data_IF_944981619272
#
_entry.id   IF_944981619272
#
_cell.length_a   1.000
_cell.length_b   1.000
_cell.length_c   1.000
_cell.angle_alpha   90.00
_cell.angle_beta   90.00
_cell.angle_gamma   90.00
#
_symmetry.space_group_name_H-M   'P 1'
#
loop_
_entity.id
_entity.type
_entity.pdbx_description
1 polymer ?
#
# COMPACT_ATOMS: atom_id res chain seq x y z
N UNK A 1 45.56 -37.83 -32.39
CA UNK A 1 44.15 -37.76 -31.53
C UNK A 1 43.73 -36.22 -31.64
N UNK A 2 42.23 -36.09 -32.56
CA UNK A 2 42.11 -35.21 -33.05
C UNK A 2 40.94 -34.86 -31.79
N UNK A 3 40.65 -33.46 -31.24
CA UNK A 3 39.45 -32.78 -30.92
C UNK A 3 38.15 -33.60 -30.66
N UNK A 4 37.40 -32.77 -29.72
CA UNK A 4 36.94 -31.23 -29.15
C UNK A 4 36.57 -30.87 -28.12
N UNK A 5 36.72 -29.90 -27.16
CA UNK A 5 36.43 -28.88 -26.29
C UNK A 5 34.27 -28.80 -26.38
N UNK A 6 33.65 -29.17 -26.04
CA UNK A 6 32.59 -28.81 -25.58
C UNK A 6 32.11 -27.42 -24.90
N UNK A 7 31.78 -26.65 -25.60
CA UNK A 7 31.16 -25.25 -25.75
C UNK A 7 29.97 -25.22 -24.49
N UNK A 8 30.04 -24.51 -23.14
CA UNK A 8 28.79 -24.58 -22.64
C UNK A 8 27.78 -23.52 -23.51
N UNK A 9 27.16 -23.72 -24.00
CA UNK A 9 26.01 -22.80 -24.66
C UNK A 9 26.05 -21.55 -23.72
N UNK A 10 26.09 -20.38 -23.87
CA UNK A 10 25.72 -19.46 -23.37
C UNK A 10 23.86 -19.12 -23.35
N UNK A 11 23.27 -19.08 -22.03
CA UNK A 11 22.13 -18.80 -21.80
C UNK A 11 22.34 -17.33 -22.10
N UNK A 12 21.09 -16.89 -23.15
CA UNK A 12 20.91 -15.04 -23.27
C UNK A 12 20.17 -14.84 -22.04
N UNK A 13 21.10 -13.78 -21.66
CA UNK A 13 20.40 -12.44 -20.66
C UNK A 13 19.24 -12.08 -20.73
N UNK A 14 18.07 -12.70 -19.49
CA UNK A 14 16.68 -12.10 -19.78
C UNK A 14 16.86 -10.78 -19.33
N UNK A 15 17.33 -9.71 -20.21
CA UNK A 15 16.75 -8.39 -20.13
C UNK A 15 16.27 -7.96 -21.57
N UNK A 16 14.92 -8.23 -21.37
CA UNK A 16 13.94 -7.38 -22.08
C UNK A 16 13.07 -7.19 -20.80
N UNK A 17 12.72 -6.47 -20.45
CA UNK A 17 11.48 -5.83 -19.82
C UNK A 17 10.13 -6.21 -20.19
N UNK A 18 9.56 -7.58 -19.71
CA UNK A 18 7.65 -7.95 -20.15
C UNK A 18 7.47 -8.45 -18.58
N UNK A 19 6.58 -7.86 -18.14
CA UNK A 19 5.58 -7.98 -16.97
C UNK A 19 6.26 -9.29 -15.93
N UNK A 20 7.11 -10.55 -15.76
CA UNK A 20 7.73 -11.20 -15.71
C UNK A 20 7.02 -12.74 -15.33
N UNK A 21 5.57 -12.53 -15.69
CA UNK A 21 4.71 -13.70 -15.20
C UNK A 21 5.05 -15.16 -15.97
N UNK A 22 3.78 -16.15 -16.01
CA UNK A 22 4.71 -17.05 -16.99
C UNK A 22 3.86 -17.33 -18.16
N UNK A 23 3.30 -16.18 -18.15
CA UNK A 23 2.69 -16.17 -19.80
C UNK A 23 3.93 -15.24 -20.73
N UNK A 24 4.46 -14.43 -20.03
CA UNK A 24 6.16 -13.90 -20.20
C UNK A 24 6.67 -14.56 -20.78
N UNK A 25 6.87 -15.88 -19.78
CA UNK A 25 8.29 -16.95 -19.66
C UNK A 25 7.38 -17.49 -21.24
N UNK A 26 6.20 -17.95 -21.48
CA UNK A 26 5.83 -18.61 -21.89
C UNK A 26 5.63 -18.16 -23.66
N UNK A 27 5.91 -16.70 -23.83
CA UNK A 27 5.89 -16.45 -25.50
C UNK A 27 7.22 -16.51 -25.54
N UNK A 28 8.07 -16.32 -24.59
CA UNK A 28 9.68 -16.15 -25.31
C UNK A 28 9.95 -17.55 -25.10
N UNK A 29 9.67 -18.58 -24.16
CA UNK A 29 9.93 -19.94 -24.89
C UNK A 29 9.52 -20.65 -26.05
N UNK A 30 8.14 -20.53 -26.12
CA UNK A 30 7.63 -20.89 -27.37
C UNK A 30 7.84 -19.81 -28.78
N UNK A 31 8.37 -18.91 -28.83
CA UNK A 31 8.29 -17.52 -29.45
C UNK A 31 7.15 -17.31 -30.49
N UNK A 32 6.14 -17.15 -29.38
CA UNK A 32 4.56 -16.75 -29.93
C UNK A 32 4.11 -16.11 -29.10
N UNK A 33 3.32 -14.43 -29.86
CA UNK A 33 2.56 -13.35 -29.37
C UNK A 33 1.13 -13.82 -28.99
N UNK A 34 0.68 -15.47 -29.65
CA UNK A 34 -0.43 -16.12 -29.44
C UNK A 34 -0.62 -16.76 -27.95
N UNK A 35 -1.42 -15.79 -27.04
CA UNK A 35 -1.34 -16.02 -25.71
C UNK A 35 -2.36 -17.94 -26.09
N UNK A 36 -3.39 -17.66 -26.86
CA UNK A 36 -4.26 -19.31 -26.25
C UNK A 36 -2.97 -20.12 -26.96
N UNK A 37 -2.42 -20.42 -28.06
CA UNK A 37 -1.31 -20.95 -28.03
C UNK A 37 -0.54 -21.37 -26.97
N UNK A 38 -0.07 -20.14 -26.40
CA UNK A 38 1.16 -20.51 -25.01
C UNK A 38 0.33 -21.04 -23.72
N UNK A 39 -1.16 -21.03 -23.51
CA UNK A 39 -1.51 -21.65 -22.80
C UNK A 39 -2.48 -22.78 -22.82
N UNK A 40 -2.11 -22.81 -24.13
CA UNK A 40 -2.58 -24.87 -24.35
C UNK A 40 -1.26 -25.57 -24.39
N UNK A 41 -0.03 -25.14 -24.91
CA UNK A 41 1.53 -25.36 -24.63
C UNK A 41 1.85 -25.78 -23.36
N UNK A 42 1.24 -24.74 -22.34
CA UNK A 42 1.40 -24.90 -20.81
C UNK A 42 0.53 -26.54 -20.03
N UNK A 43 -0.48 -26.17 -21.00
CA UNK A 43 -1.68 -27.19 -20.34
C UNK A 43 -1.08 -28.57 -20.90
N UNK A 44 -0.70 -28.73 -21.83
CA UNK A 44 -0.18 -30.08 -22.48
C UNK A 44 1.28 -30.42 -21.92
N UNK A 45 1.80 -29.70 -21.52
CA UNK A 45 3.29 -29.88 -20.55
C UNK A 45 3.23 -30.12 -19.19
N UNK A 46 2.02 -30.15 -18.56
CA UNK A 46 1.33 -30.71 -17.29
C UNK A 46 0.49 -31.54 -17.29
N UNK A 47 0.22 -32.84 -17.89
CA UNK A 47 -0.28 -33.95 -17.80
C UNK A 47 -0.50 -34.48 -16.19
N UNK A 48 -1.52 -34.58 -15.72
CA UNK A 48 -1.28 -35.00 -14.18
C UNK A 48 -1.24 -34.54 -12.70
N UNK A 49 -0.67 -32.66 -13.01
CA UNK A 49 -0.78 -31.97 -12.35
C UNK A 49 -2.13 -31.00 -11.90
N UNK A 50 -2.95 -31.19 -11.02
CA UNK A 50 -4.28 -30.44 -11.11
C UNK A 50 -3.65 -28.52 -10.69
N UNK A 51 -3.19 -28.05 -11.39
CA UNK A 51 -2.99 -26.74 -11.49
C UNK A 51 -4.55 -26.08 -10.88
N UNK A 52 -3.95 -26.06 -9.24
CA UNK A 52 -4.85 -24.64 -8.93
C UNK A 52 -4.32 -23.57 -9.40
N UNK A 53 -4.97 -23.35 -9.96
CA UNK A 53 -5.35 -22.07 -10.72
C UNK A 53 -5.84 -21.01 -9.59
N UNK A 54 -4.88 -20.94 -9.31
CA UNK A 54 -5.42 -18.85 -8.37
C UNK A 54 -5.24 -18.05 -9.49
N UNK A 55 -6.52 -18.36 -10.40
CA UNK A 55 -7.31 -16.85 -10.85
C UNK A 55 -7.25 -16.23 -9.48
N UNK A 56 -6.27 -15.65 -9.93
CA UNK A 56 -6.48 -13.61 -9.12
C UNK A 56 -7.54 -13.32 -10.35
N UNK A 57 -8.35 -13.77 -11.08
CA UNK A 57 -9.53 -13.15 -10.44
C UNK A 57 -9.71 -11.84 -9.82
N UNK A 58 -9.71 -10.77 -10.03
CA UNK A 58 -10.31 -9.37 -9.20
C UNK A 58 -11.67 -9.79 -9.37
N UNK A 59 -11.89 -10.50 -8.42
CA UNK A 59 -13.53 -10.92 -8.23
C UNK A 59 -13.93 -9.57 -7.70
N UNK A 60 -14.75 -9.44 -9.03
CA UNK A 60 -15.90 -8.37 -8.94
C UNK A 60 -16.64 -8.64 -7.89
N UNK A 61 -16.48 -9.12 -6.58
CA UNK A 61 -17.48 -9.59 -5.62
C UNK A 61 -16.50 -8.85 -4.26
N UNK A 62 -17.12 -7.28 -4.31
CA UNK A 62 -17.00 -6.71 -3.05
C UNK A 62 -18.26 -7.77 -2.87
N UNK A 63 -18.43 -8.83 -2.53
CA UNK A 63 -19.58 -9.77 -2.01
C UNK A 63 -19.76 -9.70 -0.47
N UNK A 64 -20.10 -8.66 0.36
CA UNK A 64 -20.15 -8.65 2.00
C UNK A 64 -19.67 -9.76 2.49
N UNK A 65 -18.58 -9.59 2.71
CA UNK A 65 -17.85 -10.85 3.76
C UNK A 65 -18.03 -10.06 5.54
N UNK A 66 -19.25 -10.60 5.46
CA UNK A 66 -19.56 -10.21 6.94
C UNK A 66 -18.80 -10.60 8.42
N UNK A 67 -17.69 -9.65 8.30
CA UNK A 67 -16.74 -9.40 9.56
C UNK A 67 -17.66 -10.24 10.90
N UNK A 68 -17.26 -11.00 11.70
CA UNK A 68 -17.98 -11.20 12.77
C UNK A 68 -17.32 -11.79 13.78
N UNK A 69 -17.30 -11.44 14.98
CA UNK A 69 -17.24 -11.80 16.01
C UNK A 69 -15.43 -10.61 16.56
N UNK A 70 -15.65 -9.62 16.26
CA UNK A 70 -14.78 -8.45 15.88
C UNK A 70 -14.80 -8.29 17.99
N UNK A 71 -13.70 -8.52 17.88
CA UNK A 71 -12.70 -7.97 18.98
C UNK A 71 -11.06 -6.92 19.53
N UNK A 72 -11.78 -6.02 19.64
CA UNK A 72 -9.86 -5.04 19.48
C UNK A 72 -9.77 -4.39 21.01
N UNK A 73 -8.11 -5.23 20.81
CA UNK A 73 -7.33 -4.56 22.01
C UNK A 73 -6.29 -3.97 21.72
N UNK A 74 -5.26 -3.83 22.49
CA UNK A 74 -3.80 -3.37 22.19
C UNK A 74 -3.03 -4.13 21.14
N UNK A 75 -2.29 -3.58 20.35
CA UNK A 75 -1.35 -4.43 19.88
C UNK A 75 -0.60 -5.36 20.47
N UNK A 76 -0.65 -6.36 20.68
CA UNK A 76 0.40 -7.82 21.52
C UNK A 76 0.75 -8.65 20.81
N UNK A 77 -0.02 -8.82 19.54
CA UNK A 77 0.84 -10.18 19.16
C UNK A 77 1.88 -10.01 18.07
N UNK A 78 2.84 -11.12 18.40
CA UNK A 78 4.41 -10.57 18.01
C UNK A 78 4.32 -11.27 16.48
N UNK A 79 3.16 -11.39 15.85
CA UNK A 79 3.27 -11.78 14.54
C UNK A 79 2.99 -9.94 13.65
N UNK A 80 1.95 -9.48 14.47
CA UNK A 80 1.68 -8.31 13.74
C UNK A 80 2.66 -7.05 13.99
N UNK A 81 2.97 -7.60 14.81
CA UNK A 81 4.69 -6.34 15.64
C UNK A 81 5.57 -6.71 14.63
N UNK A 82 5.84 -7.69 14.30
CA UNK A 82 7.19 -8.41 13.08
C UNK A 82 6.71 -7.73 11.96
N UNK A 83 5.45 -7.79 11.99
CA UNK A 83 5.13 -6.83 9.75
C UNK A 83 5.15 -5.52 10.29
N UNK A 84 4.82 -5.17 11.40
CA UNK A 84 5.17 -3.53 11.47
C UNK A 84 6.70 -3.26 11.36
N UNK A 85 7.63 -3.94 11.95
CA UNK A 85 8.90 -3.97 11.77
C UNK A 85 9.49 -4.26 10.84
N UNK A 86 8.71 -5.30 10.46
CA UNK A 86 9.62 -5.17 8.41
C UNK A 86 9.27 -4.17 7.32
N UNK A 87 8.10 -3.38 8.24
CA UNK A 87 7.97 -2.25 7.22
C UNK A 87 8.76 -1.15 7.57
N UNK A 88 9.19 -1.02 8.74
CA UNK A 88 10.07 -0.07 9.38
C UNK A 88 9.66 0.75 10.09
N UNK A 89 8.69 0.64 10.78
CA UNK A 89 7.49 0.96 11.81
C UNK A 89 8.22 1.42 12.77
N UNK A 90 8.47 2.15 13.68
CA UNK A 90 9.02 2.16 14.70
C UNK A 90 7.94 1.40 15.71
N UNK A 91 8.39 0.39 17.04
CA UNK A 91 7.17 -0.52 17.66
C UNK A 91 6.45 0.53 18.58
N UNK A 92 7.03 1.64 19.36
CA UNK A 92 6.31 2.77 20.13
C UNK A 92 5.05 3.11 19.16
N UNK A 93 5.41 3.86 18.19
CA UNK A 93 4.76 4.39 17.26
C UNK A 93 3.77 3.83 16.72
N UNK A 94 3.63 2.30 16.33
CA UNK A 94 2.81 1.25 15.89
C UNK A 94 2.01 0.92 16.96
N UNK A 95 2.48 0.33 18.51
CA UNK A 95 1.34 0.24 19.36
C UNK A 95 0.59 1.70 20.11
N UNK A 96 1.09 2.34 19.88
CA UNK A 96 0.39 3.56 20.01
C UNK A 96 -1.16 4.31 19.12
N UNK A 97 -0.31 4.49 18.36
CA UNK A 97 -1.24 4.48 16.83
C UNK A 97 -2.49 3.46 16.89
N UNK A 98 -2.43 2.29 16.23
CA UNK A 98 -2.66 1.20 16.23
C UNK A 98 -3.31 0.05 16.97
N UNK A 99 -4.91 -0.35 16.91
CA UNK A 99 -4.91 -1.77 17.67
C UNK A 99 -4.77 -3.19 17.35
N UNK A 100 -5.14 -4.34 18.10
CA UNK A 100 -5.04 -5.61 17.74
C UNK A 100 -6.78 -5.57 16.94
N UNK A 101 -7.05 -6.02 16.25
CA UNK A 101 -8.10 -6.76 15.97
C UNK A 101 -8.56 -8.52 15.36
N UNK A 102 -9.25 -8.83 16.21
CA UNK A 102 -9.47 -10.56 16.06
C UNK A 102 -10.92 -10.11 15.37
N UNK A 103 -11.00 -11.26 13.82
CA UNK A 103 -12.15 -11.52 14.12
C UNK A 103 -12.56 -12.72 12.86
N UNK A 104 -13.87 -13.25 13.11
CA UNK A 104 -13.71 -14.42 12.04
C UNK A 104 -14.26 -13.99 10.74
N UNK A 105 -13.84 -14.19 9.80
CA UNK A 105 -14.40 -14.79 8.60
C UNK A 105 -14.87 -16.08 7.52
N UNK A 106 -15.73 -16.08 7.14
CA UNK A 106 -16.06 -17.74 6.35
C UNK A 106 -15.71 -18.47 7.72
N UNK A 107 -16.22 -18.38 8.49
CA UNK A 107 -15.95 -19.52 9.37
C UNK A 107 -14.26 -19.49 10.16
N UNK A 108 -13.37 -18.96 9.86
CA UNK A 108 -11.92 -18.88 10.12
C UNK A 108 -11.78 -17.83 11.07
N UNK A 109 -10.69 -18.31 12.15
CA UNK A 109 -10.24 -16.64 12.74
C UNK A 109 -9.09 -15.86 12.20
N UNK A 110 -9.25 -14.98 12.48
CA UNK A 110 -8.49 -13.66 11.49
C UNK A 110 -7.86 -12.74 12.43
N UNK A 111 -6.57 -12.23 12.78
CA UNK A 111 -6.26 -10.98 13.60
C UNK A 111 -5.48 -9.91 12.00
N UNK A 112 -5.51 -8.89 12.56
CA UNK A 112 -4.90 -7.50 11.85
C UNK A 112 -4.68 -6.60 12.17
N UNK A 113 -4.09 -5.65 12.10
CA UNK A 113 -3.35 -4.24 12.63
C UNK A 113 -5.14 -3.59 12.03
N UNK A 114 -5.52 -2.55 13.28
CA UNK A 114 -6.52 -1.73 12.90
C UNK A 114 -6.24 -0.16 13.01
N UNK A 115 -6.51 0.75 12.56
CA UNK A 115 -6.38 1.85 12.41
C UNK A 115 -7.40 2.90 12.69
N UNK A 116 -7.85 3.42 14.00
CA UNK A 116 -9.68 3.70 13.90
C UNK A 116 -9.17 5.06 13.04
N UNK A 117 -10.69 5.22 12.80
CA UNK A 117 -11.24 6.38 11.46
C UNK A 117 -12.33 7.12 12.59
N UNK A 118 -12.21 8.48 12.43
CA UNK A 118 -13.28 9.19 12.87
C UNK A 118 -14.71 8.88 12.79
N UNK A 119 -15.51 8.27 11.94
CA UNK A 119 -16.21 7.17 11.73
C UNK A 119 -16.91 6.06 12.97
N UNK A 120 -16.00 6.03 13.53
CA UNK A 120 -15.74 4.48 14.49
C UNK A 120 -15.59 3.46 14.09
N UNK A 121 -15.12 3.64 12.23
CA UNK A 121 -14.39 2.59 11.62
C UNK A 121 -12.90 2.19 12.00
N UNK A 122 -12.84 0.95 10.68
CA UNK A 122 -11.09 0.65 11.33
C UNK A 122 -10.64 0.44 9.86
N UNK A 123 -9.32 1.20 9.54
CA UNK A 123 -8.77 0.63 7.97
C UNK A 123 -7.93 -0.85 9.00
N UNK A 124 -7.63 -1.86 8.19
CA UNK A 124 -7.18 -3.24 8.66
C UNK A 124 -6.08 -3.50 7.43
N UNK A 125 -5.05 -3.84 8.36
CA UNK A 125 -3.79 -4.62 7.45
C UNK A 125 -3.37 -5.74 7.90
N UNK A 126 -3.14 -6.47 7.07
CA UNK A 126 -1.80 -7.47 7.64
C UNK A 126 -0.99 -7.88 6.35
N UNK A 127 0.01 -9.01 6.91
CA UNK A 127 0.95 -8.73 5.21
C UNK A 127 0.13 -9.75 3.98
N UNK A 128 -1.18 -10.11 3.90
CA UNK A 128 -1.81 -10.94 3.69
C UNK A 128 -3.41 -10.20 3.09
N UNK A 129 -3.65 -9.29 4.04
CA UNK A 129 -5.01 -8.71 3.81
C UNK A 129 -5.00 -7.42 4.18
N UNK A 130 -5.84 -6.26 3.32
CA UNK A 130 -6.03 -5.28 3.24
C UNK A 130 -7.74 -5.09 3.11
N UNK A 131 -8.27 -4.39 3.85
CA UNK A 131 -9.54 -4.15 4.42
C UNK A 131 -9.93 -3.17 5.23
N UNK A 132 -11.20 -3.19 5.97
CA UNK A 132 -11.84 -1.81 6.80
C UNK A 132 -12.87 -2.85 7.74
N UNK A 133 -13.48 -2.40 8.69
CA UNK A 133 -14.72 -2.31 9.18
C UNK A 133 -15.13 -0.98 9.13
N UNK A 134 -16.63 -1.45 8.94
CA UNK A 134 -17.23 -0.30 8.34
C UNK A 134 -17.87 0.86 9.65
N UNK A 135 -18.02 2.05 9.62
CA UNK A 135 -18.08 2.87 8.47
C UNK A 135 -16.87 2.99 7.96
N UNK A 136 -16.27 3.65 6.70
CA UNK A 136 -15.15 4.04 6.35
C UNK A 136 -15.11 5.52 6.29
N UNK A 137 -14.34 5.93 6.64
CA UNK A 137 -14.02 8.02 6.67
C UNK A 137 -12.45 8.19 7.09
N UNK A 138 -11.65 8.85 6.63
CA UNK A 138 -10.60 10.10 7.24
C UNK A 138 -10.37 9.33 8.91
N UNK A 139 -9.17 9.28 8.88
CA UNK A 139 -8.50 9.55 10.31
C UNK A 139 -8.06 11.12 10.63
N UNK A 140 -8.33 11.44 12.07
CA UNK A 140 -7.37 12.88 12.17
C UNK A 140 -7.09 12.90 13.36
N UNK A 141 -5.59 13.17 13.54
CA UNK A 141 -5.19 12.66 14.62
C UNK A 141 -4.03 14.71 15.12
N UNK A 142 -4.18 15.26 16.64
CA UNK A 142 -3.85 16.29 16.77
C UNK A 142 -5.24 17.43 15.99
N UNK A 143 -5.64 17.51 17.42
CA UNK A 143 -7.33 18.45 16.33
C UNK A 143 -6.86 20.04 17.48
N UNK A 144 -5.82 20.67 17.41
CA UNK A 144 -5.93 21.52 18.07
C UNK A 144 -6.35 22.78 17.10
N UNK A 145 -8.11 23.18 17.58
CA UNK A 145 -8.61 24.06 16.65
C UNK A 145 -8.49 24.89 15.90
N UNK A 146 -7.25 25.39 15.74
CA UNK A 146 -6.32 26.76 15.44
C UNK A 146 -4.88 26.48 14.60
N UNK A 147 -5.51 24.92 14.18
CA UNK A 147 -4.44 24.74 13.10
C UNK A 147 -4.55 25.36 11.95
N UNK A 148 -3.56 26.21 10.94
CA UNK A 148 -3.54 26.62 9.79
C UNK A 148 -3.04 25.86 8.27
N UNK A 149 -2.72 24.34 8.94
CA UNK A 149 -2.00 23.37 8.04
C UNK A 149 -2.21 22.36 8.63
N UNK A 150 -2.62 21.24 7.64
CA UNK A 150 -2.52 19.87 7.50
C UNK A 150 -1.53 19.64 6.92
N UNK A 151 -1.01 17.80 7.53
CA UNK A 151 -0.39 16.90 6.70
C UNK A 151 -1.37 15.79 6.39
N UNK A 152 -1.59 15.73 5.03
CA UNK A 152 -2.41 14.81 4.16
C UNK A 152 -1.74 13.38 4.02
N UNK A 153 -2.36 11.88 4.13
CA UNK A 153 -1.62 11.01 4.22
C UNK A 153 -2.77 10.07 3.38
N UNK A 154 -2.07 9.37 2.28
CA UNK A 154 -2.82 8.34 1.40
C UNK A 154 -3.81 7.57 2.31
N UNK A 155 -2.11 6.53 2.79
CA UNK A 155 -2.96 5.48 3.77
C UNK A 155 -2.27 5.38 5.21
N UNK A 156 -2.85 4.97 6.11
CA UNK A 156 -1.85 4.75 7.61
C UNK A 156 -0.61 4.09 7.93
N UNK A 157 -0.44 3.20 7.14
CA UNK A 157 1.07 2.71 6.67
C UNK A 157 2.02 4.36 6.14
N UNK A 158 1.30 4.87 5.38
CA UNK A 158 2.42 6.35 5.10
C UNK A 158 2.59 7.57 6.29
N UNK A 159 1.54 7.31 7.55
CA UNK A 159 1.25 8.12 8.40
C UNK A 159 2.45 7.45 9.49
N UNK A 160 2.31 6.43 9.41
CA UNK A 160 2.95 5.65 10.54
C UNK A 160 4.56 5.98 9.95
N UNK A 161 4.69 5.60 8.84
CA UNK A 161 6.17 6.23 8.12
C UNK A 161 6.40 7.26 8.70
N UNK A 162 5.86 8.18 8.20
CA UNK A 162 6.14 9.65 8.33
C UNK A 162 6.51 9.89 9.89
N UNK A 163 5.83 9.79 10.99
CA UNK A 163 5.88 9.40 12.50
C UNK A 163 7.40 8.51 12.56
N UNK A 164 7.50 7.52 12.17
CA UNK A 164 8.69 7.12 12.27
C UNK A 164 10.03 8.02 11.63
N UNK A 165 9.87 8.55 10.55
CA UNK A 165 11.11 9.07 9.99
C UNK A 165 11.14 10.41 10.88
N UNK A 166 10.86 11.22 10.95
CA UNK A 166 10.77 12.44 12.40
C UNK A 166 10.71 12.17 13.60
N UNK A 167 10.60 10.75 13.90
CA UNK A 167 11.40 10.72 15.36
C UNK A 167 12.59 10.39 15.18
N UNK A 168 13.28 9.49 14.19
CA UNK A 168 14.42 9.02 13.60
C UNK A 168 15.18 10.30 12.94
N UNK A 169 14.62 11.95 12.99
CA UNK A 169 14.96 13.11 12.69
C UNK A 169 15.55 12.58 10.91
N UNK A 170 15.02 11.98 10.31
CA UNK A 170 15.29 11.86 9.18
C UNK A 170 14.11 12.85 7.94
N UNK A 171 13.38 13.32 8.66
CA UNK A 171 12.66 14.04 8.01
C UNK A 171 11.82 14.70 9.15
N UNK A 172 11.80 16.44 8.56
CA UNK A 172 12.09 17.21 9.33
C UNK A 172 10.05 18.15 9.53
N UNK A 173 9.16 18.23 10.41
CA UNK A 173 7.94 18.18 10.35
C UNK A 173 8.24 19.81 9.34
N UNK A 174 6.72 20.00 8.40
CA UNK A 174 6.92 21.13 7.46
C UNK A 174 6.34 22.40 8.39
N UNK A 175 5.60 22.15 9.52
CA UNK A 175 5.32 23.46 10.32
C UNK A 175 5.36 22.82 11.50
N UNK A 176 5.14 23.58 12.42
CA UNK A 176 4.69 23.62 14.16
C UNK A 176 2.82 23.35 14.27
N UNK A 177 3.26 22.03 14.46
CA UNK A 177 1.73 21.20 15.29
C UNK A 177 0.81 21.45 13.81
N UNK A 178 1.09 20.30 12.37
CA UNK A 178 0.07 20.40 11.88
C UNK A 178 -0.54 19.50 12.20
N UNK A 179 -2.02 19.42 11.78
CA UNK A 179 -3.05 18.50 11.67
C UNK A 179 -3.10 17.31 10.71
N UNK A 180 -2.92 16.01 11.46
CA UNK A 180 -2.53 14.64 10.73
C UNK A 180 -3.68 14.15 10.24
N UNK A 181 -3.74 13.96 9.09
CA UNK A 181 -4.56 13.19 7.99
C UNK A 181 -4.85 12.46 7.21
N UNK A 182 -5.13 11.56 7.47
CA UNK A 182 -5.13 10.18 6.71
C UNK A 182 -6.19 9.84 6.33
N UNK A 183 -6.23 10.39 4.69
CA UNK A 183 -7.28 9.66 3.99
C UNK A 183 -8.44 8.36 4.27
N UNK A 184 -7.13 7.29 4.79
CA UNK A 184 -7.29 5.51 4.19
C UNK A 184 -7.94 4.86 2.91
N UNK A 185 -7.82 6.32 2.14
CA UNK A 185 -7.63 5.26 0.52
C UNK A 185 -8.49 7.27 -0.29
N UNK A 186 -7.64 7.07 -1.31
CA UNK A 186 -7.97 8.12 -2.19
C UNK A 186 -9.78 8.36 -2.71
N UNK A 187 -10.38 7.34 -2.44
CA UNK A 187 -11.74 7.53 -2.44
C UNK A 187 -12.52 8.74 -1.23
N UNK A 188 -11.95 8.54 -0.54
CA UNK A 188 -12.51 9.66 0.74
C UNK A 188 -11.79 11.08 0.76
N UNK A 189 -11.33 11.25 -0.54
CA UNK A 189 -10.41 12.95 -0.91
C UNK A 189 -11.74 13.40 -1.25
N UNK A 190 -12.75 13.23 -2.08
CA UNK A 190 -14.17 13.93 -2.26
C UNK A 190 -14.84 14.56 -0.78
N UNK A 191 -14.83 13.54 -0.19
CA UNK A 191 -16.14 13.61 1.49
C UNK A 191 -14.85 14.94 2.02
N UNK A 192 -13.35 14.89 1.88
CA UNK A 192 -12.89 15.54 3.23
C UNK A 192 -12.77 17.06 2.47
N UNK A 193 -12.73 16.90 1.18
CA UNK A 193 -12.69 18.76 0.68
C UNK A 193 -12.95 19.47 1.84
N UNK A 194 -14.62 19.24 1.86
CA UNK A 194 -15.19 20.73 2.77
C UNK A 194 -13.70 20.89 3.82
N UNK A 195 -13.68 19.73 4.95
CA UNK A 195 -12.84 20.10 5.58
C UNK A 195 -11.47 20.37 5.51
N UNK A 196 -10.80 19.72 4.01
CA UNK A 196 -9.40 20.61 3.77
C UNK A 196 -10.02 22.09 3.74
N UNK A 197 -10.77 22.89 2.90
CA UNK A 197 -10.89 24.54 2.81
C UNK A 197 -11.00 24.87 3.98
N UNK A 198 -10.93 24.09 5.02
CA UNK A 198 -10.59 25.68 6.08
C UNK A 198 -8.71 25.80 6.76
N UNK A 199 -8.01 25.04 6.07
CA UNK A 199 -6.29 24.95 6.01
C UNK A 199 -6.13 26.00 4.77
N UNK A 200 -4.74 26.61 5.30
CA UNK A 200 -4.10 27.79 4.58
C UNK A 200 -3.16 27.07 3.88
N UNK A 201 -2.78 25.97 4.67
CA UNK A 201 -1.35 25.37 3.41
C UNK A 201 -1.92 23.24 4.07
N UNK A 202 -1.68 22.60 2.66
CA UNK A 202 -1.99 21.32 2.46
C UNK A 202 -0.36 20.72 2.00
N UNK A 203 0.27 19.87 3.25
CA UNK A 203 1.08 18.84 3.07
C UNK A 203 0.66 17.94 2.31
N UNK A 204 0.71 17.46 0.98
CA UNK A 204 0.61 16.31 0.44
C UNK A 204 1.80 14.64 0.76
N UNK A 205 1.66 14.19 1.80
CA UNK A 205 1.95 12.55 1.33
C UNK A 205 1.49 11.81 1.29
N UNK A 206 1.07 11.94 -0.35
CA UNK A 206 0.14 11.24 -1.54
C UNK A 206 1.02 9.60 -1.85
N UNK A 207 0.88 9.12 -2.75
CA UNK A 207 1.33 7.84 -3.19
C UNK A 207 1.68 8.74 -4.95
N UNK A 208 3.29 8.37 -4.97
CA UNK A 208 3.66 8.53 -6.21
C UNK A 208 3.41 8.36 -7.51
N UNK A 209 2.03 7.63 -7.50
CA UNK A 209 1.11 7.20 -8.43
C UNK A 209 0.10 8.26 -9.36
N UNK A 210 -0.74 7.69 -10.27
CA UNK A 210 -1.50 8.66 -11.13
C UNK A 210 -3.04 9.01 -10.06
N UNK A 211 -3.45 7.94 -9.03
CA UNK A 211 -4.07 8.68 -8.13
C UNK A 211 -3.86 9.41 -7.43
N UNK A 212 -2.33 9.57 -6.72
CA UNK A 212 -1.83 10.31 -5.88
C UNK A 212 -1.96 11.73 -6.41
N UNK A 213 -1.18 11.83 -7.75
CA UNK A 213 -1.07 12.66 -8.50
C UNK A 213 -2.40 13.13 -9.05
N UNK A 214 -3.51 12.96 -9.59
CA UNK A 214 -4.47 13.54 -9.70
C UNK A 214 -5.24 14.06 -8.49
N UNK A 215 -5.23 13.63 -7.03
CA UNK A 215 -5.12 13.72 -5.70
C UNK A 215 -5.00 15.38 -5.47
N UNK A 216 -3.78 15.54 -5.71
CA UNK A 216 -2.58 16.38 -5.50
C UNK A 216 -3.00 17.81 -6.31
N UNK A 217 -3.50 17.93 -8.07
CA UNK A 217 -4.26 18.39 -8.96
C UNK A 217 -5.21 18.60 -8.49
N UNK A 218 -6.44 18.08 -7.76
CA UNK A 218 -8.04 18.48 -7.36
C UNK A 218 -7.73 18.86 -6.10
N UNK A 219 -6.72 19.16 -5.76
CA UNK A 219 -6.56 19.93 -3.97
C UNK A 219 -5.85 21.52 -4.70
N UNK A 220 -4.93 21.12 -5.83
CA UNK A 220 -4.21 22.76 -6.02
C UNK A 220 -5.64 23.52 -6.67
N UNK A 221 -6.55 22.76 -7.59
CA UNK A 221 -7.94 22.73 -8.19
C UNK A 221 -8.67 23.91 -7.16
N UNK A 222 -8.78 23.43 -6.18
CA UNK A 222 -9.83 24.01 -4.61
C UNK A 222 -9.45 25.65 -4.86
N UNK A 223 -8.22 26.13 -5.05
CA UNK A 223 -7.42 27.29 -4.69
C UNK A 223 -7.96 28.09 -3.26
N UNK A 224 -8.18 27.06 -2.36
CA UNK A 224 -8.66 27.14 -1.32
C UNK A 224 -7.08 28.08 -0.12
N UNK A 225 -6.32 27.06 -0.68
CA UNK A 225 -4.97 26.64 0.30
C UNK A 225 -3.57 26.12 -0.91
N UNK A 226 -2.19 26.76 -0.03
CA UNK A 226 -1.38 26.51 -0.72
C UNK A 226 -0.89 24.78 -0.85
N UNK A 227 -1.08 24.31 -1.42
CA UNK A 227 -0.79 22.85 -2.01
C UNK A 227 0.78 22.20 -2.21
N UNK A 228 1.12 22.21 -1.16
CA UNK A 228 2.65 21.23 -0.97
C UNK A 228 2.90 20.01 -1.28
N UNK A 229 3.44 19.26 -2.76
CA UNK A 229 3.50 17.84 -2.82
C UNK A 229 5.25 17.35 -2.30
N UNK A 230 4.87 16.97 -0.83
CA UNK A 230 5.97 16.43 -0.42
C UNK A 230 7.05 15.69 -0.77
N UNK A 231 6.02 14.75 -1.31
CA UNK A 231 6.69 13.28 -2.61
C UNK A 231 7.84 13.31 -3.86
N UNK A 232 6.91 14.79 -4.07
CA UNK A 232 7.92 14.99 -5.44
C UNK A 232 9.50 15.04 -4.97
N UNK A 233 9.91 15.45 -3.93
CA UNK A 233 11.27 15.49 -3.67
C UNK A 233 12.00 14.47 -3.77
N UNK A 234 11.35 12.93 -3.40
CA UNK A 234 10.81 11.36 -3.32
C UNK A 234 10.69 10.79 -4.10
N UNK A 235 10.98 10.81 -5.76
CA UNK A 235 10.08 10.52 -7.08
C UNK A 235 10.22 9.60 -7.36
N UNK A 236 11.91 8.84 -6.65
CA UNK A 236 11.98 7.38 -6.82
C UNK A 236 11.49 6.80 -5.82
N UNK A 237 10.54 6.79 -5.12
CA UNK A 237 9.89 6.03 -3.74
C UNK A 237 8.31 6.09 -4.38
N UNK A 238 7.75 5.08 -4.11
CA UNK A 238 6.25 4.69 -4.70
C UNK A 238 5.41 5.77 -3.52
N UNK A 239 5.83 5.14 -2.21
CA UNK A 239 5.20 6.27 -1.22
C UNK A 239 5.62 6.08 0.34
N UNK A 240 5.27 6.66 0.86
CA UNK A 240 6.00 7.24 2.51
C UNK A 240 6.81 5.82 3.39
N UNK A 241 6.28 5.22 3.14
CA UNK A 241 6.72 3.83 3.65
C UNK A 241 8.01 3.03 2.93
N UNK A 242 8.13 3.39 1.41
CA UNK A 242 8.91 2.62 0.61
C UNK A 242 10.05 3.46 0.86
N UNK A 243 9.74 4.83 0.90
CA UNK A 243 11.11 6.07 1.51
C UNK A 243 11.44 5.46 2.92
N UNK A 244 10.89 5.43 3.83
CA UNK A 244 11.05 4.87 5.29
C UNK A 244 12.25 3.73 5.29
N UNK A 245 12.23 2.28 4.08
CA UNK A 245 12.70 1.65 3.98
C UNK A 245 13.59 1.15 3.00
N UNK A 246 13.98 3.04 2.32
CA UNK A 246 14.53 2.93 1.21
C UNK A 246 14.40 1.67 0.42
N UNK A 247 13.24 1.96 -0.22
CA UNK A 247 13.01 1.08 -1.09
C UNK A 247 12.67 1.76 -2.48
N UNK A 248 13.33 1.93 -3.57
CA UNK A 248 13.21 2.65 -4.65
C UNK A 248 12.39 1.75 -5.58
N UNK A 249 11.78 2.59 -6.49
CA UNK A 249 11.40 1.62 -7.71
C UNK A 249 12.54 1.55 -8.54
N UNK A 250 12.16 -0.06 -9.52
CA UNK A 250 13.18 0.23 -10.24
C UNK A 250 12.58 0.90 -11.40
N UNK A 251 13.71 0.84 -12.15
CA UNK A 251 13.86 1.50 -13.30
C UNK A 251 12.92 1.48 -14.95
#
# INVERSE_FOLDING_TARGET
TYCRKAVRRSVPSLRLARSGDIIDLGILIYRTNDISRVLKLIENATPGVPVKARTFLPSSEERNETLRNIQIGTLTSVALKSYLASRGIDMEIGIRECREIHYTCRGRAYFAIGFPNIAGGYEMRSPYYKGCIAPKDISVTNTTKTTLACCLFEGFMDFLSYLTLVKQGKLLPPCRQPDLIVLNSVNNLSKTLSRLKAYKKIYCFLDNDDAGRKAVDLLREMNTATVYNMMEAFSYYKDVNDLLRDKKRMP
#
